data_IF_758042365243
#
_entry.id   IF_758042365243
#
_cell.length_a   1.000
_cell.length_b   1.000
_cell.length_c   1.000
_cell.angle_alpha   90.00
_cell.angle_beta   90.00
_cell.angle_gamma   90.00
#
_symmetry.space_group_name_H-M   'P 1'
#
loop_
_entity.id
_entity.type
_entity.pdbx_description
1 polymer ?
#
# COMPACT_ATOMS: atom_id res chain seq x y z
N UNK A 1 20.14 9.05 1.35
CA UNK A 1 19.07 10.21 1.68
C UNK A 1 18.89 11.06 2.97
N UNK A 2 18.93 11.82 3.33
CA UNK A 2 18.16 12.47 4.60
C UNK A 2 17.18 12.16 4.90
N UNK A 3 16.82 12.27 5.93
CA UNK A 3 15.35 11.84 6.06
C UNK A 3 14.33 13.01 5.76
N UNK A 4 14.71 14.03 5.78
CA UNK A 4 14.01 15.87 5.40
C UNK A 4 14.23 15.36 3.83
N UNK A 5 14.94 15.27 2.83
CA UNK A 5 14.55 15.41 1.88
C UNK A 5 13.53 13.94 1.58
N UNK A 6 13.77 13.08 1.54
CA UNK A 6 12.47 11.76 1.16
C UNK A 6 11.06 12.19 1.85
N UNK A 7 11.35 12.86 3.19
CA UNK A 7 9.69 13.11 3.49
C UNK A 7 8.90 14.26 2.66
N UNK A 8 9.84 14.98 1.74
CA UNK A 8 8.87 15.78 1.34
C UNK A 8 8.54 15.42 0.28
N UNK A 9 8.64 14.51 -1.08
CA UNK A 9 7.89 13.38 -1.89
C UNK A 9 6.73 12.68 -1.18
N UNK A 10 6.98 12.29 -0.03
CA UNK A 10 6.00 11.46 0.46
C UNK A 10 4.81 12.30 0.71
N UNK A 11 5.19 13.73 1.37
CA UNK A 11 3.51 14.42 1.77
C UNK A 11 3.43 15.06 0.81
N UNK A 12 3.95 15.24 -0.29
CA UNK A 12 3.57 15.45 -1.64
C UNK A 12 2.76 15.21 -2.29
N UNK A 13 3.45 14.09 -2.34
CA UNK A 13 2.39 12.70 -2.55
C UNK A 13 1.14 12.48 -1.79
N UNK A 14 1.10 12.13 -0.99
CA UNK A 14 0.27 11.88 0.51
C UNK A 14 -1.02 13.43 0.41
N UNK A 15 -0.49 14.30 0.08
CA UNK A 15 -1.64 15.68 0.41
C UNK A 15 -2.09 15.89 -1.17
N UNK A 16 -1.42 15.67 -2.63
CA UNK A 16 -1.95 15.12 -3.45
C UNK A 16 -3.11 14.45 -3.69
N UNK A 17 -2.93 13.12 -3.28
CA UNK A 17 -3.45 12.13 -2.99
C UNK A 17 -5.19 12.40 -2.29
N UNK A 18 -4.74 12.66 -1.32
CA UNK A 18 -5.73 13.11 -0.22
C UNK A 18 -6.92 14.44 -1.18
N UNK A 19 -6.26 15.09 -1.72
CA UNK A 19 -6.55 16.12 -2.26
C UNK A 19 -7.33 16.14 -3.68
N UNK A 20 -6.86 15.09 -4.55
CA UNK A 20 -7.62 14.44 -5.65
C UNK A 20 -8.43 13.31 -5.15
N UNK A 21 -8.47 12.79 -4.06
CA UNK A 21 -9.78 11.99 -3.67
C UNK A 21 -11.11 12.65 -3.04
N UNK A 22 -10.67 13.95 -2.63
CA UNK A 22 -11.55 15.45 -2.17
C UNK A 22 -12.18 15.56 -3.23
N UNK A 23 -11.34 16.10 -4.21
CA UNK A 23 -12.06 16.54 -5.15
C UNK A 23 -12.60 16.01 -6.29
N UNK A 24 -12.35 14.42 -6.17
CA UNK A 24 -13.20 13.48 -6.83
C UNK A 24 -14.73 13.25 -6.37
N UNK A 25 -14.94 13.35 -4.69
CA UNK A 25 -15.69 13.54 -4.06
C UNK A 25 -16.72 14.89 -3.97
N UNK A 26 -16.00 15.97 -4.26
CA UNK A 26 -16.63 16.65 -3.90
C UNK A 26 -17.66 16.95 -5.56
N UNK A 27 -16.94 16.78 -6.71
CA UNK A 27 -17.32 16.35 -8.20
C UNK A 27 -18.68 15.97 -8.49
N UNK A 28 -19.52 15.12 -7.29
CA UNK A 28 -19.93 14.38 -7.43
C UNK A 28 -21.58 15.62 -7.79
N UNK A 29 -21.59 16.60 -6.92
CA UNK A 29 -22.16 17.59 -7.31
C UNK A 29 -22.67 17.84 -8.42
N UNK A 30 -21.61 18.02 -9.46
CA UNK A 30 -21.48 18.88 -10.44
C UNK A 30 -22.51 17.59 -11.36
N UNK A 31 -22.53 16.05 -10.83
CA UNK A 31 -23.37 15.66 -12.15
C UNK A 31 -25.09 15.63 -11.78
N UNK A 32 -24.93 16.27 -11.16
CA UNK A 32 -26.41 16.77 -10.61
C UNK A 32 -27.08 17.94 -11.64
N UNK A 33 -26.00 18.88 -12.24
CA UNK A 33 -26.58 20.16 -12.82
C UNK A 33 -26.94 19.40 -13.82
N UNK A 34 -28.46 20.76 -14.19
CA UNK A 34 -29.25 20.39 -15.53
C UNK A 34 -28.21 20.48 -16.75
N UNK A 35 -28.62 19.43 -17.05
CA UNK A 35 -27.98 19.42 -18.57
C UNK A 35 -26.43 18.42 -18.64
N UNK A 36 -26.63 17.46 -17.80
CA UNK A 36 -25.29 17.39 -17.37
C UNK A 36 -25.43 15.63 -17.71
N UNK A 37 -26.89 14.94 -17.65
CA UNK A 37 -27.53 13.69 -18.51
C UNK A 37 -27.14 14.07 -19.89
N UNK A 38 -27.72 15.20 -20.45
CA UNK A 38 -28.10 15.68 -21.80
C UNK A 38 -26.46 15.04 -22.54
N UNK A 39 -25.70 15.89 -22.50
CA UNK A 39 -24.15 15.93 -22.37
C UNK A 39 -23.42 14.49 -22.76
N UNK A 40 -23.45 14.01 -21.53
CA UNK A 40 -22.78 12.68 -20.76
C UNK A 40 -23.50 11.52 -21.13
N UNK A 41 -24.35 11.63 -21.08
CA UNK A 41 -25.97 10.18 -21.27
C UNK A 41 -25.63 9.61 -19.69
N UNK A 42 -27.22 9.17 -19.51
CA UNK A 42 -27.35 8.52 -18.19
C UNK A 42 -26.86 7.61 -17.94
N UNK A 43 -26.30 6.87 -18.84
CA UNK A 43 -25.85 5.73 -18.00
C UNK A 43 -24.19 6.17 -17.86
N UNK A 44 -23.04 6.81 -18.40
CA UNK A 44 -21.97 7.62 -17.80
C UNK A 44 -22.41 8.19 -16.89
N UNK A 45 -23.43 8.96 -16.71
CA UNK A 45 -23.62 9.61 -15.03
C UNK A 45 -23.76 9.09 -13.92
N UNK A 46 -24.40 7.83 -14.15
CA UNK A 46 -24.46 6.79 -13.64
C UNK A 46 -23.35 5.98 -13.03
N UNK A 47 -22.63 5.84 -13.86
CA UNK A 47 -21.35 5.28 -14.08
C UNK A 47 -20.50 6.09 -12.46
N UNK A 48 -20.10 7.29 -13.16
CA UNK A 48 -19.60 8.26 -12.51
C UNK A 48 -19.48 8.51 -11.79
N UNK A 49 -21.45 8.89 -10.50
CA UNK A 49 -21.39 8.87 -9.43
C UNK A 49 -21.28 7.75 -8.88
N UNK A 50 -21.02 6.36 -9.16
CA UNK A 50 -21.29 5.21 -8.78
C UNK A 50 -19.80 4.75 -8.38
N UNK A 51 -18.60 5.73 -9.11
CA UNK A 51 -17.61 5.69 -8.68
C UNK A 51 -16.74 6.75 -8.07
N UNK A 52 -17.46 7.77 -7.73
CA UNK A 52 -16.71 9.11 -7.22
C UNK A 52 -17.85 9.17 -5.69
N UNK A 53 -19.65 8.66 -5.62
CA UNK A 53 -20.01 8.68 -4.38
C UNK A 53 -19.47 7.84 -2.87
N UNK A 54 -18.13 6.69 -3.24
CA UNK A 54 -17.36 6.91 -1.87
C UNK A 54 -16.57 7.60 -1.12
N UNK A 55 -16.31 8.41 -2.32
CA UNK A 55 -15.19 9.90 -1.91
C UNK A 55 -16.05 11.12 -1.21
N UNK A 56 -17.23 11.44 -1.60
CA UNK A 56 -18.34 12.15 -1.56
C UNK A 56 -18.61 12.38 0.24
N UNK A 57 -18.28 13.77 0.44
CA UNK A 57 -18.86 14.32 1.69
C UNK A 57 -20.62 14.51 2.10
N UNK A 58 -20.94 14.15 0.64
CA UNK A 58 -22.73 14.48 0.71
C UNK A 58 -22.98 13.40 0.80
N UNK A 59 -23.74 12.70 2.15
CA UNK A 59 -24.29 11.32 2.07
C UNK A 59 -25.79 10.91 0.93
N UNK A 60 -25.17 9.74 0.53
CA UNK A 60 -26.00 9.03 -0.28
C UNK A 60 -27.71 9.20 0.44
N UNK A 61 -28.33 9.00 -0.71
CA UNK A 61 -30.04 9.19 -0.51
C UNK A 61 -30.22 8.11 0.16
N UNK A 62 -29.12 6.79 0.07
CA UNK A 62 -29.96 5.70 1.08
C UNK A 62 -29.78 6.09 2.40
N UNK A 63 -28.76 6.87 2.82
CA UNK A 63 -28.44 7.59 4.19
C UNK A 63 -29.22 8.43 4.81
N UNK A 64 -29.86 9.65 3.64
CA UNK A 64 -30.69 10.72 4.40
C UNK A 64 -32.29 9.91 4.11
N UNK A 65 -32.47 8.95 3.39
CA UNK A 65 -33.90 8.31 3.21
C UNK A 65 -33.93 7.45 4.74
N UNK A 66 -32.94 6.94 5.10
CA UNK A 66 -33.01 5.81 6.02
C UNK A 66 -33.28 6.69 7.33
N UNK A 67 -32.69 7.93 7.14
CA UNK A 67 -32.72 8.86 8.33
C UNK A 67 -34.38 9.43 8.03
N UNK A 68 -34.76 9.78 7.05
CA UNK A 68 -36.03 10.15 6.92
C UNK A 68 -37.11 9.10 7.40
N UNK A 69 -37.01 8.03 7.37
CA UNK A 69 -37.85 6.75 7.23
C UNK A 69 -38.32 6.42 8.57
N UNK A 70 -36.99 6.49 9.27
CA UNK A 70 -36.99 6.34 11.06
C UNK A 70 -37.52 7.45 11.78
N UNK A 71 -37.65 8.77 10.88
CA UNK A 71 -38.17 9.73 11.94
C UNK A 71 -39.74 9.97 12.16
N UNK A 72 -40.43 8.97 11.89
CA UNK A 72 -42.13 9.18 12.20
C UNK A 72 -42.10 7.58 12.79
N UNK A 73 -41.78 7.71 13.77
CA UNK A 73 -42.45 6.73 15.33
C UNK A 73 -43.72 7.04 15.25
N UNK A 74 -44.24 5.78 15.61
CA UNK A 74 -45.87 5.80 15.93
C UNK A 74 -45.87 6.76 17.30
N UNK A 75 -45.01 7.23 17.82
CA UNK A 75 -45.36 8.03 19.14
C UNK A 75 -45.23 9.79 18.41
N UNK A 76 -44.51 9.84 17.51
CA UNK A 76 -44.47 11.54 17.15
C UNK A 76 -43.22 11.45 17.61
N UNK A 77 -42.10 11.32 17.95
CA UNK A 77 -40.65 11.64 18.25
C UNK A 77 -39.84 11.67 16.74
N UNK A 78 -39.44 12.60 16.81
CA UNK A 78 -38.34 13.08 15.60
C UNK A 78 -37.65 12.56 15.97
N UNK A 79 -36.86 11.23 14.96
CA UNK A 79 -35.62 10.51 15.35
C UNK A 79 -34.60 11.60 15.14
N UNK A 80 -33.62 11.98 16.15
CA UNK A 80 -32.35 12.53 15.59
C UNK A 80 -31.17 12.80 14.30
N UNK A 81 -31.81 13.14 13.30
CA UNK A 81 -31.43 12.67 11.94
C UNK A 81 -29.56 13.32 11.90
N UNK A 82 -29.93 14.39 12.93
CA UNK A 82 -28.03 14.64 13.21
C UNK A 82 -27.17 13.85 13.33
N UNK A 83 -27.27 12.69 14.45
CA UNK A 83 -26.56 11.63 14.86
C UNK A 83 -25.81 10.78 13.72
N UNK A 84 -26.79 10.81 12.81
CA UNK A 84 -26.25 9.74 11.35
C UNK A 84 -25.32 10.97 10.33
N UNK A 85 -25.98 11.59 10.26
CA UNK A 85 -24.98 12.81 9.77
C UNK A 85 -23.95 13.12 9.64
N UNK A 86 -23.69 12.99 11.27
CA UNK A 86 -22.18 13.47 11.91
C UNK A 86 -21.68 11.94 12.25
N UNK A 87 -22.03 11.14 12.03
CA UNK A 87 -21.25 9.74 11.87
C UNK A 87 -20.43 9.69 10.48
N UNK A 88 -21.77 9.77 9.84
CA UNK A 88 -21.23 10.23 8.30
C UNK A 88 -20.39 10.76 7.87
N UNK A 89 -19.86 12.11 8.65
CA UNK A 89 -18.79 13.31 8.39
C UNK A 89 -17.73 12.60 8.62
N UNK A 90 -18.23 12.29 10.60
CA UNK A 90 -16.67 11.27 11.05
C UNK A 90 -15.73 9.96 10.39
N UNK A 91 -16.58 9.71 9.59
CA UNK A 91 -16.46 8.54 8.90
C UNK A 91 -15.30 9.31 7.85
N UNK A 92 -16.23 10.07 7.26
CA UNK A 92 -15.23 10.92 5.88
C UNK A 92 -14.16 11.30 6.11
N UNK A 93 -14.32 12.52 7.39
CA UNK A 93 -12.70 12.87 8.21
C UNK A 93 -11.76 11.53 8.45
N UNK A 94 -12.01 10.59 9.17
CA UNK A 94 -11.39 9.95 9.10
C UNK A 94 -10.67 9.25 7.73
N UNK A 95 -11.68 8.41 6.94
CA UNK A 95 -10.81 8.26 5.43
C UNK A 95 -10.02 8.88 4.91
N UNK A 96 -10.41 10.32 4.73
CA UNK A 96 -9.13 11.38 4.74
C UNK A 96 -7.70 10.96 5.34
N UNK A 97 -8.12 11.38 6.72
CA UNK A 97 -6.95 11.25 7.08
C UNK A 97 -5.91 10.03 7.29
N UNK A 98 -6.81 9.27 7.18
CA UNK A 98 -6.18 7.73 7.13
C UNK A 98 -5.30 8.10 5.88
N UNK A 99 -6.14 8.44 4.81
CA UNK A 99 -5.05 8.37 3.60
C UNK A 99 -3.74 8.97 3.34
N UNK A 100 -3.64 9.73 4.10
CA UNK A 100 -2.44 10.63 4.56
C UNK A 100 -1.32 9.68 5.64
N UNK A 101 -2.02 8.93 6.45
CA UNK A 101 -1.58 8.61 7.61
C UNK A 101 -0.65 6.59 7.24
N UNK A 102 -1.33 6.49 6.11
CA UNK A 102 -1.02 5.14 5.68
C UNK A 102 -0.20 5.24 4.29
N UNK A 103 -0.44 6.71 3.59
CA UNK A 103 0.49 6.99 2.70
C UNK A 103 1.53 7.12 3.12
N UNK A 104 1.82 8.48 3.83
CA UNK A 104 3.36 9.13 3.87
C UNK A 104 4.21 8.13 4.70
N UNK A 105 4.26 7.12 5.36
CA UNK A 105 5.18 6.41 5.95
C UNK A 105 5.83 5.09 5.18
N UNK A 106 4.64 5.06 4.07
CA UNK A 106 5.24 3.71 3.21
C UNK A 106 5.46 4.19 2.03
N UNK A 107 5.11 5.22 1.66
CA UNK A 107 5.85 6.18 0.45
C UNK A 107 7.33 6.81 0.68
N UNK A 108 7.78 7.21 2.25
CA UNK A 108 8.90 7.89 2.86
C UNK A 108 9.48 6.49 2.76
N UNK A 109 9.45 5.41 3.13
CA UNK A 109 10.35 4.34 3.39
C UNK A 109 10.46 3.66 1.64
N UNK A 110 9.42 3.88 0.86
CA UNK A 110 9.98 3.41 -0.44
C UNK A 110 10.94 4.37 -1.17
N UNK A 111 10.54 5.49 -0.89
CA UNK A 111 11.79 6.75 -1.38
C UNK A 111 12.70 6.46 -1.23
N UNK A 112 12.86 6.16 0.37
CA UNK A 112 14.41 6.45 1.06
C UNK A 112 14.83 5.02 0.43
N UNK A 113 14.28 3.75 0.04
CA UNK A 113 14.74 2.38 0.39
C UNK A 113 15.01 2.31 -1.62
N UNK A 114 14.22 2.50 -2.31
CA UNK A 114 14.00 2.64 -3.24
C UNK A 114 14.06 3.93 -4.07
N UNK A 115 15.25 4.68 -4.05
CA UNK A 115 15.40 6.14 -4.34
C UNK A 115 15.21 6.12 -5.65
N UNK A 116 14.55 7.20 -6.80
CA UNK A 116 14.41 7.06 -7.93
C UNK A 116 15.55 7.70 -9.39
N UNK A 117 16.81 7.31 -8.46
CA UNK A 117 18.41 7.61 -9.43
C UNK A 117 18.60 6.04 -9.82
N UNK A 118 19.58 6.28 -11.32
CA UNK A 118 20.26 5.67 -11.86
C UNK A 118 19.07 4.56 -12.58
N UNK A 119 18.37 4.86 -13.30
CA UNK A 119 17.14 4.37 -13.91
C UNK A 119 16.15 3.11 -13.37
N UNK A 120 16.18 3.33 -12.05
CA UNK A 120 15.14 3.13 -10.88
C UNK A 120 13.78 3.75 -10.84
N UNK A 121 13.83 4.81 -11.54
CA UNK A 121 12.42 5.96 -11.96
C UNK A 121 11.17 4.72 -11.84
N UNK A 122 11.35 3.82 -13.14
CA UNK A 122 9.81 3.43 -13.23
C UNK A 122 9.75 2.27 -12.10
N UNK A 123 10.56 1.83 -11.51
CA UNK A 123 10.23 1.30 -10.37
C UNK A 123 9.63 1.59 -9.00
N UNK A 124 10.38 2.96 -8.69
CA UNK A 124 9.89 3.59 -7.60
C UNK A 124 8.79 4.12 -7.47
N UNK A 125 8.23 4.59 -9.73
CA UNK A 125 7.13 4.95 -9.49
C UNK A 125 5.82 4.17 -9.03
N UNK A 126 6.13 2.66 -9.68
CA UNK A 126 4.76 1.99 -10.13
C UNK A 126 5.08 1.21 -8.46
N UNK A 127 5.87 1.22 -7.22
CA UNK A 127 5.96 1.01 -6.14
C UNK A 127 5.02 1.81 -5.16
N UNK A 128 5.03 3.16 -5.70
CA UNK A 128 4.90 4.80 -4.89
C UNK A 128 3.02 4.22 -5.08
N UNK A 129 3.05 3.90 -6.70
CA UNK A 129 1.50 3.75 -7.52
C UNK A 129 0.87 2.70 -6.34
N UNK A 130 1.52 1.73 -6.48
CA UNK A 130 1.13 0.35 -6.03
C UNK A 130 0.35 0.67 -4.26
N UNK A 131 1.43 1.38 -3.74
CA UNK A 131 1.24 1.75 -1.97
C UNK A 131 0.12 2.53 -2.09
N UNK A 132 0.12 3.69 -3.13
CA UNK A 132 -1.31 4.78 -3.12
C UNK A 132 -2.09 3.87 -3.09
N UNK A 133 -2.84 3.08 -3.87
CA UNK A 133 -4.13 1.99 -3.83
C UNK A 133 -4.40 1.07 -2.69
N UNK A 134 -2.93 0.49 -1.90
CA UNK A 134 -3.15 -0.14 -0.67
C UNK A 134 -3.64 1.47 0.62
N UNK A 135 -2.89 2.15 0.55
CA UNK A 135 -2.77 2.84 1.90
C UNK A 135 -4.58 3.49 1.27
N UNK A 136 -4.81 4.31 0.28
CA UNK A 136 -6.27 4.22 -0.08
C UNK A 136 -7.15 2.74 0.21
N UNK A 137 -7.11 1.63 -0.23
CA UNK A 137 -7.89 0.65 0.04
C UNK A 137 -7.67 0.45 1.72
N UNK A 138 -7.00 0.71 2.64
CA UNK A 138 -6.73 0.90 4.39
C UNK A 138 -7.47 1.87 4.87
N UNK A 139 -7.72 3.08 3.90
CA UNK A 139 -8.09 4.89 4.49
C UNK A 139 -9.93 3.91 4.76
N UNK A 140 -10.09 3.51 3.10
CA UNK A 140 -11.86 2.73 3.22
C UNK A 140 -12.06 1.90 4.13
N UNK A 141 -11.62 1.03 4.71
CA UNK A 141 -11.33 -0.06 5.12
C UNK A 141 -11.62 0.25 6.90
N UNK A 142 -10.45 1.04 7.12
CA UNK A 142 -10.79 2.17 8.87
C UNK A 142 -11.86 2.75 8.78
N UNK A 143 -12.35 3.57 7.97
CA UNK A 143 -13.40 4.44 7.81
C UNK A 143 -15.04 3.61 7.68
N UNK A 144 -14.95 2.46 7.53
CA UNK A 144 -15.92 1.31 6.87
C UNK A 144 -17.32 1.44 8.60
N UNK A 145 -16.65 0.81 9.65
CA UNK A 145 -17.12 1.03 10.76
C UNK A 145 -18.06 1.82 11.07
N UNK A 146 -17.80 3.36 11.15
CA UNK A 146 -18.41 4.69 10.91
C UNK A 146 -19.74 4.87 9.97
N UNK A 147 -19.09 4.25 8.24
CA UNK A 147 -20.22 4.39 7.46
C UNK A 147 -21.25 3.05 8.21
N UNK A 148 -21.30 2.22 8.36
CA UNK A 148 -21.99 1.31 8.85
C UNK A 148 -22.49 1.54 9.75
N UNK A 149 -22.43 2.16 11.21
CA UNK A 149 -23.22 2.90 11.67
C UNK A 149 -23.81 4.03 11.13
N UNK A 150 -23.53 4.79 10.09
CA UNK A 150 -23.86 6.08 9.86
C UNK A 150 -25.38 5.27 9.15
N UNK A 151 -25.25 4.32 8.14
CA UNK A 151 -26.74 3.63 7.59
C UNK A 151 -27.90 3.73 8.83
N UNK A 152 -27.84 3.47 9.71
CA UNK A 152 -28.99 3.74 11.04
C UNK A 152 -29.71 2.09 11.09
N UNK A 153 -29.20 1.56 10.06
CA UNK A 153 -29.70 -0.31 10.16
C UNK A 153 -28.15 -1.06 11.39
N UNK A 154 -29.15 -1.26 12.45
CA UNK A 154 -28.48 -1.64 13.65
C UNK A 154 -28.73 -3.48 13.02
N UNK A 155 -27.77 -3.32 12.46
CA UNK A 155 -28.19 -5.07 11.57
C UNK A 155 -27.19 -6.09 12.45
N UNK A 156 -27.90 -7.40 12.30
CA UNK A 156 -27.59 -8.75 13.02
C UNK A 156 -26.25 -9.18 11.59
N UNK A 157 -25.93 -8.27 10.95
CA UNK A 157 -24.74 -8.56 9.69
C UNK A 157 -23.93 -7.40 9.68
N UNK A 158 -23.18 -7.45 10.60
CA UNK A 158 -22.22 -5.92 10.48
C UNK A 158 -20.96 -6.41 9.75
N UNK A 159 -20.58 -7.81 9.40
CA UNK A 159 -19.58 -8.37 8.53
C UNK A 159 -19.55 -8.23 7.36
N UNK A 160 -20.63 -8.49 6.75
CA UNK A 160 -21.33 -8.30 5.26
C UNK A 160 -21.36 -6.90 4.69
N UNK A 161 -21.67 -6.30 6.04
CA UNK A 161 -22.15 -4.86 5.30
C UNK A 161 -20.28 -3.96 5.99
N UNK A 162 -19.15 -4.37 6.20
CA UNK A 162 -18.20 -4.03 6.33
C UNK A 162 -17.56 -4.00 5.11
N UNK A 163 -17.56 -5.36 4.83
CA UNK A 163 -17.16 -5.93 3.48
C UNK A 163 -17.70 -5.15 1.93
N UNK A 164 -19.16 -4.93 2.40
CA UNK A 164 -19.40 -3.98 1.39
C UNK A 164 -18.96 -2.97 1.44
N UNK A 165 -19.00 -1.90 2.71
CA UNK A 165 -18.44 -0.31 2.38
C UNK A 165 -16.70 -0.78 2.38
N UNK A 166 -16.48 -1.46 2.26
CA UNK A 166 -14.47 -1.46 2.81
C UNK A 166 -14.42 -1.79 0.87
N UNK A 167 -15.00 -2.50 0.00
CA UNK A 167 -15.24 -2.36 -1.33
C UNK A 167 -15.27 -1.32 -1.99
N UNK A 168 -16.23 -0.32 -1.78
CA UNK A 168 -16.19 1.07 -2.59
C UNK A 168 -15.35 1.73 -2.66
N UNK A 169 -14.95 2.67 -4.05
CA UNK A 169 -14.33 3.71 -4.18
C UNK A 169 -13.15 3.71 -4.98
N UNK A 170 -12.64 2.06 -4.98
CA UNK A 170 -11.47 1.21 -5.88
C UNK A 170 -11.18 1.95 -7.00
N UNK A 171 -12.05 2.27 -7.87
CA UNK A 171 -11.97 2.46 -9.70
C UNK A 171 -11.33 4.19 -9.47
N UNK A 172 -11.63 5.30 -8.90
CA UNK A 172 -11.17 6.51 -8.44
C UNK A 172 -9.72 6.73 -7.81
N UNK A 173 -9.43 5.60 -6.78
CA UNK A 173 -8.47 5.06 -6.03
C UNK A 173 -7.20 5.01 -7.17
N UNK A 174 -7.51 4.13 -8.07
CA UNK A 174 -6.05 3.45 -8.89
C UNK A 174 -5.63 4.80 -9.77
N UNK A 175 -6.26 5.67 -10.51
CA UNK A 175 -6.42 6.59 -10.96
C UNK A 175 -5.47 7.85 -10.23
N UNK A 176 -6.36 8.27 -9.26
CA UNK A 176 -5.90 8.97 -8.33
C UNK A 176 -4.21 8.71 -7.69
N UNK A 177 -4.19 7.88 -7.13
CA UNK A 177 -2.60 6.89 -6.59
C UNK A 177 -1.78 7.01 -7.72
N UNK A 178 -1.86 6.76 -9.19
CA UNK A 178 -0.96 7.26 -10.21
C UNK A 178 -0.81 8.54 -10.17
N UNK A 179 -1.34 9.45 -10.01
CA UNK A 179 -0.83 11.06 -10.40
C UNK A 179 -0.53 11.30 -9.16
N UNK A 180 -0.70 10.85 -8.21
CA UNK A 180 0.06 11.21 -6.93
C UNK A 180 1.57 10.42 -6.78
N UNK A 181 1.50 9.20 -7.15
CA UNK A 181 2.74 8.85 -7.11
C UNK A 181 3.68 9.19 -8.24
N UNK A 182 3.36 9.92 -9.45
CA UNK A 182 4.01 10.13 -10.44
C UNK A 182 4.67 11.73 -9.89
N UNK A 183 4.13 12.30 -9.38
CA UNK A 183 4.22 14.02 -8.61
C UNK A 183 4.92 13.96 -6.83
N UNK A 184 4.98 12.57 -6.66
CA UNK A 184 5.73 12.13 -5.60
C UNK A 184 7.47 11.60 -6.40
N UNK A 185 7.61 11.12 -7.09
CA UNK A 185 8.60 10.36 -8.00
C UNK A 185 9.17 11.47 -8.70
N UNK A 186 8.63 12.81 -8.93
CA UNK A 186 9.25 14.13 -9.47
C UNK A 186 9.89 14.99 -8.45
N UNK A 187 9.12 14.79 -7.25
CA UNK A 187 9.62 15.50 -6.77
C UNK A 187 10.69 14.47 -5.84
N UNK A 188 10.66 13.94 -5.77
CA UNK A 188 11.73 13.18 -4.98
C UNK A 188 13.26 12.80 -6.14
N UNK A 189 12.92 13.19 -7.44
CA UNK A 189 14.02 13.20 -7.86
C UNK A 189 14.67 14.88 -8.06
N UNK A 190 13.47 15.54 -8.34
CA UNK A 190 14.37 17.09 -7.91
C UNK A 190 15.33 16.99 -6.33
N UNK A 191 14.67 16.10 -5.48
CA UNK A 191 15.51 16.51 -3.76
C UNK A 191 16.27 15.59 -4.21
N UNK A 192 16.42 14.68 -4.66
CA UNK A 192 17.84 13.81 -4.66
C UNK A 192 19.17 13.93 -5.56
N UNK A 193 18.88 15.38 -6.34
CA UNK A 193 20.04 16.13 -7.14
C UNK A 193 21.13 16.47 -6.21
N UNK A 194 22.52 15.86 -6.83
CA UNK A 194 23.72 16.04 -6.13
C UNK A 194 23.58 14.56 -4.74
N UNK A 195 22.83 13.82 -4.74
CA UNK A 195 23.20 12.72 -3.92
C UNK A 195 24.56 11.53 -4.72
N UNK A 196 25.54 11.05 -3.81
CA UNK A 196 26.37 10.51 -4.08
C UNK A 196 25.77 9.19 -4.57
N UNK A 197 26.88 8.49 -5.06
CA UNK A 197 26.33 6.91 -4.96
C UNK A 197 26.15 6.03 -3.53
N UNK A 198 24.97 4.98 -4.29
CA UNK A 198 24.24 5.10 -2.69
C UNK A 198 25.23 3.44 -3.05
N UNK A 199 25.58 2.61 -1.23
CA UNK A 199 25.90 2.08 -0.92
C UNK A 199 24.72 0.56 -1.69
N UNK A 200 25.37 -0.42 -2.91
CA UNK A 200 24.38 -1.58 -3.03
C UNK A 200 24.86 -2.76 -2.06
N UNK A 201 23.95 -3.47 -1.15
CA UNK A 201 24.48 -4.65 -0.75
C UNK A 201 24.29 -5.87 -1.88
N UNK A 202 25.61 -6.42 -1.88
CA UNK A 202 25.75 -7.11 -2.81
C UNK A 202 24.90 -8.72 -1.98
N UNK A 203 24.01 -9.53 -2.86
CA UNK A 203 23.07 -10.40 -2.11
C UNK A 203 23.51 -11.56 -3.25
N UNK A 204 23.83 -12.45 -2.64
CA UNK A 204 24.08 -13.90 -3.68
C UNK A 204 23.09 -14.42 -4.53
N UNK A 205 23.34 -14.30 -5.81
CA UNK A 205 22.24 -14.59 -6.78
C UNK A 205 21.22 -15.90 -6.26
N UNK A 206 21.44 -16.78 -5.50
CA UNK A 206 21.28 -18.15 -4.81
C UNK A 206 20.33 -18.00 -4.07
N UNK A 207 20.45 -16.77 -3.01
CA UNK A 207 19.65 -16.64 -1.54
C UNK A 207 18.57 -15.76 -2.18
N UNK A 208 18.93 -14.99 -3.53
CA UNK A 208 17.54 -13.42 -3.77
C UNK A 208 16.77 -15.06 -4.76
N UNK A 209 17.26 -16.10 -5.53
CA UNK A 209 15.92 -17.06 -6.01
C UNK A 209 15.15 -17.35 -4.62
N UNK A 210 15.91 -18.21 -4.12
CA UNK A 210 15.12 -18.66 -2.54
C UNK A 210 14.09 -17.71 -1.89
N UNK A 211 14.67 -16.94 -1.88
CA UNK A 211 13.49 -16.09 -0.88
C UNK A 211 12.07 -15.58 -2.37
N UNK A 212 12.58 -15.13 -3.44
CA UNK A 212 11.76 -15.18 -4.44
C UNK A 212 10.83 -16.39 -4.46
N UNK A 213 11.09 -17.43 -4.99
CA UNK A 213 10.06 -18.47 -4.58
C UNK A 213 9.43 -19.04 -3.38
N UNK A 214 10.20 -18.74 -1.88
CA UNK A 214 9.56 -19.15 -1.02
C UNK A 214 8.37 -18.30 -0.99
N UNK A 215 8.64 -16.68 -1.17
CA UNK A 215 7.57 -15.08 -1.29
C UNK A 215 6.27 -16.15 -2.15
N UNK A 216 6.70 -15.85 -3.63
CA UNK A 216 5.67 -16.58 -4.52
C UNK A 216 5.06 -17.93 -4.54
N UNK A 217 5.31 -19.01 -3.63
CA UNK A 217 4.45 -19.98 -3.17
C UNK A 217 3.53 -19.37 -2.26
N UNK A 218 3.79 -18.27 -0.92
CA UNK A 218 2.77 -18.11 -0.07
C UNK A 218 1.60 -16.94 -1.04
N UNK A 219 2.10 -16.45 -2.02
CA UNK A 219 0.88 -15.96 -2.84
C UNK A 219 0.56 -17.05 -3.80
N UNK A 220 1.27 -17.60 -3.93
CA UNK A 220 0.19 -19.18 -4.87
C UNK A 220 -0.79 -19.56 -4.24
N UNK A 221 -0.48 -19.85 -2.94
CA UNK A 221 -1.91 -20.38 -2.06
C UNK A 221 -2.92 -19.85 -1.69
N UNK A 222 -3.11 -18.14 -1.65
CA UNK A 222 -4.05 -17.37 -1.69
C UNK A 222 -4.58 -17.23 -3.32
N UNK A 223 -3.81 -17.64 -4.42
CA UNK A 223 -3.94 -17.55 -5.71
C UNK A 223 -4.87 -18.47 -6.02
N UNK A 224 -4.38 -19.78 -5.39
CA UNK A 224 -4.88 -20.97 -6.39
C UNK A 224 -5.08 -22.06 -5.56
N UNK A 225 -4.79 -22.03 -3.94
CA UNK A 225 -5.34 -22.95 -3.47
C UNK A 225 -6.98 -22.29 -2.68
N UNK A 226 -6.76 -20.97 -1.43
CA UNK A 226 -7.79 -20.77 -1.09
C UNK A 226 -8.73 -19.95 -2.14
N UNK A 227 -8.29 -19.38 -3.46
CA UNK A 227 -9.19 -18.84 -4.59
C UNK A 227 -9.99 -20.19 -5.08
N UNK A 228 -9.68 -21.16 -5.31
CA UNK A 228 -10.37 -22.60 -6.22
C UNK A 228 -12.19 -22.59 -4.96
N UNK A 229 -12.81 -22.64 -5.97
CA UNK A 229 -14.48 -22.10 -5.80
C UNK A 229 -14.61 -23.00 -4.52
N UNK A 230 -14.61 -24.24 -4.53
CA UNK A 230 -15.62 -25.22 -3.40
C UNK A 230 -14.67 -24.70 -1.78
N UNK A 231 -13.23 -24.00 -2.47
CA UNK A 231 -12.39 -23.97 -0.56
C UNK A 231 -12.71 -22.66 -0.45
N UNK A 232 -13.15 -21.33 -1.86
CA UNK A 232 -13.71 -20.34 -0.96
C UNK A 232 -15.08 -20.46 -0.88
N UNK A 233 -15.59 -21.39 -1.27
CA UNK A 233 -17.24 -21.47 -0.61
C UNK A 233 -17.57 -21.76 0.88
N UNK A 234 -16.22 -22.77 1.01
CA UNK A 234 -16.06 -23.88 2.39
C UNK A 234 -15.90 -22.24 3.16
N UNK A 235 -14.91 -21.43 3.10
CA UNK A 235 -14.37 -20.35 3.54
C UNK A 235 -15.65 -19.58 3.85
N UNK A 236 -16.53 -19.43 3.24
CA UNK A 236 -17.58 -18.18 3.11
C UNK A 236 -18.73 -18.75 4.10
N UNK A 237 -19.01 -20.31 4.37
CA UNK A 237 -20.00 -20.87 5.07
C UNK A 237 -19.28 -21.57 6.54
N UNK A 238 -17.88 -21.19 6.53
CA UNK A 238 -17.34 -21.68 7.48
C UNK A 238 -17.68 -21.13 9.33
N UNK A 239 -17.95 -20.21 8.81
CA UNK A 239 -18.48 -19.06 10.35
C UNK A 239 -20.01 -19.14 10.19
N UNK A 240 -21.04 -19.67 10.23
CA UNK A 240 -22.34 -19.38 10.29
C UNK A 240 -22.07 -19.19 11.79
N UNK A 241 -22.49 -18.04 12.59
CA UNK A 241 -22.71 -17.75 13.78
C UNK A 241 -24.24 -16.66 14.27
N UNK A 242 -24.47 -16.74 15.38
CA UNK A 242 -25.27 -15.64 15.66
C UNK A 242 -25.00 -14.37 16.61
N UNK A 243 -25.67 -13.64 16.05
CA UNK A 243 -25.02 -12.44 16.14
C UNK A 243 -24.09 -10.96 15.42
N UNK A 244 -23.61 -9.80 16.12
CA UNK A 244 -22.96 -9.09 15.26
C UNK A 244 -21.83 -9.52 14.36
N UNK A 245 -20.77 -10.17 14.83
CA UNK A 245 -20.12 -10.90 13.92
C UNK A 245 -20.49 -12.39 13.31
N UNK A 246 -21.75 -12.44 13.24
CA UNK A 246 -22.39 -13.29 11.99
C UNK A 246 -21.92 -13.27 10.82
N UNK A 247 -21.89 -14.14 10.30
CA UNK A 247 -21.55 -14.09 8.63
C UNK A 247 -20.05 -13.63 8.26
N UNK A 248 -18.55 -14.15 8.87
CA UNK A 248 -17.21 -13.00 8.23
C UNK A 248 -17.40 -13.50 6.93
N UNK A 249 -17.75 -15.01 5.96
CA UNK A 249 -16.88 -15.02 5.25
C UNK A 249 -16.92 -13.93 3.66
N UNK A 250 -17.86 -12.60 4.07
CA UNK A 250 -17.95 -11.90 2.67
C UNK A 250 -16.39 -10.85 3.14
N UNK A 251 -15.99 -11.17 4.19
CA UNK A 251 -15.25 -9.95 4.38
C UNK A 251 -13.43 -11.04 4.74
N UNK A 252 -14.04 -12.18 5.01
CA UNK A 252 -12.37 -13.25 4.44
C UNK A 252 -12.31 -13.46 3.13
N UNK A 253 -13.56 -13.32 2.56
CA UNK A 253 -12.67 -13.47 1.05
C UNK A 253 -12.09 -12.78 0.32
N UNK A 254 -12.75 -11.40 0.94
CA UNK A 254 -11.86 -10.13 0.56
C UNK A 254 -10.78 -10.38 1.31
N UNK A 255 -10.07 -10.23 2.26
CA UNK A 255 -9.23 -10.55 2.67
C UNK A 255 -7.84 -11.55 2.30
N UNK A 256 -8.47 -12.49 2.13
CA UNK A 256 -7.69 -14.18 1.75
C UNK A 256 -7.81 -14.28 -0.04
N UNK A 257 -8.58 -14.09 -0.60
CA UNK A 257 -8.73 -14.27 -2.00
C UNK A 257 -8.22 -12.99 -2.96
N UNK A 258 -6.99 -13.57 -3.96
CA UNK A 258 -6.42 -13.00 -4.51
C UNK A 258 -7.83 -13.11 -5.68
N UNK A 259 -8.26 -14.18 -5.85
CA UNK A 259 -8.94 -14.32 -7.17
C UNK A 259 -10.13 -15.11 -7.26
N UNK A 260 -10.86 -15.48 -7.83
CA UNK A 260 -12.11 -16.88 -7.39
C UNK A 260 -12.01 -17.60 -9.11
N UNK A 261 -12.17 -19.04 -8.87
CA UNK A 261 -12.06 -19.56 -10.10
C UNK A 261 -12.60 -20.80 -9.46
N UNK A 262 -13.52 -21.35 -10.74
CA UNK A 262 -13.95 -22.40 -11.08
C UNK A 262 -13.31 -23.39 -11.55
N UNK A 263 -13.60 -24.71 -11.28
CA UNK A 263 -13.02 -25.82 -12.33
C UNK A 263 -13.54 -25.88 -13.85
N UNK A 264 -13.07 -26.71 -14.66
CA UNK A 264 -13.04 -26.73 -16.17
C UNK A 264 -14.59 -26.77 -16.61
N UNK A 265 -15.26 -27.64 -15.94
CA UNK A 265 -16.87 -28.15 -15.85
C UNK A 265 -17.67 -26.75 -15.62
N UNK A 266 -17.48 -25.63 -15.44
CA UNK A 266 -18.23 -24.52 -14.85
C UNK A 266 -18.02 -23.34 -15.98
N UNK A 267 -17.18 -23.63 -17.32
CA UNK A 267 -16.81 -22.55 -17.92
C UNK A 267 -16.39 -23.02 -18.74
N UNK A 268 -16.61 -22.26 -20.15
CA UNK A 268 -15.94 -22.83 -21.37
C UNK A 268 -14.42 -22.92 -20.73
N UNK A 269 -14.04 -24.29 -22.19
CA UNK A 269 -12.61 -24.04 -21.74
C UNK A 269 -11.62 -23.00 -21.86
N UNK A 270 -11.75 -22.21 -23.19
CA UNK A 270 -10.79 -21.38 -23.65
C UNK A 270 -10.87 -20.30 -22.77
N UNK A 271 -11.91 -19.78 -21.99
CA UNK A 271 -11.91 -18.67 -20.99
C UNK A 271 -11.35 -19.44 -19.72
N UNK A 272 -11.61 -20.52 -18.90
CA UNK A 272 -10.92 -21.54 -18.08
C UNK A 272 -9.28 -21.25 -18.63
N UNK A 273 -8.32 -21.21 -19.52
CA UNK A 273 -7.76 -21.34 -19.96
C UNK A 273 -6.71 -19.83 -19.63
N UNK A 274 -7.47 -19.31 -20.19
CA UNK A 274 -6.62 -17.34 -20.52
C UNK A 274 -7.14 -17.03 -18.77
N UNK A 275 -7.96 -17.71 -17.85
CA UNK A 275 -7.60 -16.86 -16.58
C UNK A 275 -6.58 -17.99 -15.78
N UNK A 276 -5.90 -19.17 -15.78
CA UNK A 276 -5.02 -19.89 -15.56
C UNK A 276 -3.51 -18.79 -16.50
N UNK A 277 -3.69 -18.41 -17.57
CA UNK A 277 -2.35 -18.04 -17.71
C UNK A 277 -2.30 -16.22 -17.16
N UNK A 278 -3.57 -15.97 -16.89
CA UNK A 278 -3.42 -14.59 -16.22
C UNK A 278 -3.22 -14.88 -14.75
N UNK A 279 -3.45 -15.82 -13.67
CA UNK A 279 -3.00 -16.37 -12.88
C UNK A 279 -1.61 -16.61 -12.75
N UNK A 280 -0.81 -17.13 -13.80
CA UNK A 280 0.39 -17.75 -14.01
C UNK A 280 1.02 -16.10 -14.45
N UNK A 281 0.74 -15.64 -14.85
CA UNK A 281 1.07 -13.82 -14.96
C UNK A 281 1.49 -13.00 -13.97
N UNK A 282 0.56 -13.24 -12.89
CA UNK A 282 0.80 -12.78 -11.34
C UNK A 282 1.84 -13.31 -11.04
N UNK A 283 1.72 -15.05 -10.21
CA UNK A 283 2.84 -15.15 -9.99
C UNK A 283 4.13 -14.91 -10.61
N UNK A 284 4.42 -14.96 -12.12
CA UNK A 284 5.24 -14.77 -13.01
C UNK A 284 5.97 -13.34 -12.26
N UNK A 285 5.54 -12.43 -12.20
CA UNK A 285 5.37 -10.54 -12.41
C UNK A 285 5.87 -10.38 -10.66
N UNK A 286 5.17 -11.30 -9.83
CA UNK A 286 5.49 -11.16 -8.30
C UNK A 286 6.91 -12.14 -8.35
N UNK A 287 7.23 -13.14 -9.18
CA UNK A 287 8.42 -13.88 -8.86
C UNK A 287 9.84 -13.29 -9.20
N UNK A 288 9.57 -12.53 -10.25
CA UNK A 288 10.59 -11.57 -10.90
C UNK A 288 10.60 -10.54 -10.50
N UNK A 289 10.04 -9.86 -9.47
CA UNK A 289 9.30 -8.26 -8.82
C UNK A 289 10.51 -8.91 -7.23
N UNK A 290 10.18 -10.00 -7.02
CA UNK A 290 10.74 -10.50 -5.59
C UNK A 290 12.05 -10.75 -5.76
N UNK A 291 12.66 -11.49 -7.07
CA UNK A 291 14.34 -11.57 -7.13
C UNK A 291 15.05 -10.04 -7.65
N UNK A 292 14.47 -9.42 -7.80
CA UNK A 292 14.65 -7.94 -8.44
C UNK A 292 14.96 -7.47 -7.30
N UNK A 293 14.15 -7.00 -6.41
CA UNK A 293 13.67 -6.29 -4.95
C UNK A 293 15.67 -6.48 -4.14
N UNK A 294 15.71 -7.35 -4.09
CA UNK A 294 16.79 -7.00 -3.15
C UNK A 294 18.23 -6.59 -3.53
N UNK A 295 18.52 -6.48 -5.31
CA UNK A 295 19.05 -5.60 -5.61
C UNK A 295 18.62 -3.99 -6.00
N UNK A 296 17.61 -4.05 -5.70
CA UNK A 296 16.62 -2.35 -5.98
C UNK A 296 16.74 -1.63 -4.67
N UNK A 297 16.70 -2.35 -3.46
CA UNK A 297 16.57 -2.07 -2.22
C UNK A 297 18.17 -1.67 -1.82
N UNK A 298 18.18 -0.26 -1.34
CA UNK A 298 19.62 -0.43 -0.54
C UNK A 298 19.72 -0.86 0.44
N UNK A 299 18.86 -0.96 1.49
CA UNK A 299 19.05 -2.40 2.50
C UNK A 299 18.14 -3.23 2.49
N UNK A 300 18.24 -4.32 2.42
CA UNK A 300 16.84 -5.57 3.16
C UNK A 300 17.03 -5.41 4.39
N UNK A 301 15.91 -4.44 4.58
CA UNK A 301 15.10 -4.57 5.86
C UNK A 301 13.61 -5.73 5.91
N UNK A 302 13.01 -6.08 6.77
CA UNK A 302 11.63 -7.07 6.98
C UNK A 302 10.74 -5.86 6.19
N UNK A 303 10.17 -4.79 7.24
CA UNK A 303 9.79 -3.89 6.42
C UNK A 303 9.58 -3.51 4.90
N UNK A 304 10.58 -3.13 4.86
CA UNK A 304 11.27 -2.54 3.02
C UNK A 304 10.63 -3.97 2.38
N UNK A 305 11.17 -5.34 2.53
CA UNK A 305 10.56 -6.57 2.32
C UNK A 305 9.53 -7.27 1.88
N UNK A 306 9.24 -6.30 3.33
CA UNK A 306 7.28 -6.83 3.04
C UNK A 306 6.73 -6.21 2.45
N UNK A 307 6.62 -4.44 2.51
CA UNK A 307 6.06 -3.24 1.64
C UNK A 307 6.58 -3.40 0.16
N UNK A 308 7.97 -3.93 -0.12
CA UNK A 308 8.30 -4.14 -1.70
C UNK A 308 7.27 -5.48 -2.04
N UNK A 309 7.19 -6.75 -1.46
CA UNK A 309 6.11 -7.80 -2.19
C UNK A 309 4.84 -7.20 -1.89
N UNK A 310 4.27 -6.51 -1.23
CA UNK A 310 2.92 -6.23 -0.99
C UNK A 310 2.50 -5.01 -2.41
N UNK A 311 3.51 -4.07 -2.67
CA UNK A 311 4.04 -3.52 -4.01
C UNK A 311 4.25 -4.48 -5.19
N UNK A 312 4.91 -5.64 -5.34
CA UNK A 312 5.11 -6.37 -6.34
C UNK A 312 3.60 -7.08 -6.64
N UNK A 313 3.08 -7.59 -5.54
CA UNK A 313 1.55 -8.31 -5.72
C UNK A 313 0.32 -7.49 -6.33
N UNK A 314 0.24 -6.36 -5.94
CA UNK A 314 -0.71 -5.53 -6.83
C UNK A 314 0.11 -5.07 -8.35
N UNK A 315 1.47 -4.88 -8.65
CA UNK A 315 1.96 -5.05 -9.83
C UNK A 315 1.45 -6.35 -10.36
N UNK A 316 1.32 -7.05 -10.16
CA UNK A 316 0.76 -8.89 -10.25
C UNK A 316 -0.13 -8.52 -10.84
N UNK A 317 -1.43 -8.17 -10.07
CA UNK A 317 -2.33 -8.33 -10.62
C UNK A 317 -2.67 -7.06 -11.85
N UNK A 318 -2.21 -5.77 -11.63
CA UNK A 318 -1.99 -5.09 -12.99
C UNK A 318 -1.78 -5.77 -14.03
N UNK A 319 -0.67 -6.29 -14.57
CA UNK A 319 -0.11 -7.07 -15.21
C UNK A 319 -1.41 -7.48 -15.65
N UNK A 320 -1.98 -8.39 -14.97
CA UNK A 320 -2.90 -9.65 -15.20
C UNK A 320 -4.21 -9.57 -15.83
N UNK A 321 -4.15 -8.25 -15.11
CA UNK A 321 -5.66 -7.04 -15.54
C UNK A 321 -5.49 -6.67 -17.04
N UNK A 322 -3.93 -6.20 -17.26
CA UNK A 322 -3.48 -5.44 -18.38
C UNK A 322 -3.46 -6.63 -19.58
N UNK A 323 -2.92 -7.89 -19.39
CA UNK A 323 -3.28 -8.43 -20.20
C UNK A 323 -4.69 -9.73 -20.65
N UNK A 324 -5.23 -9.74 -19.49
CA UNK A 324 -7.06 -9.38 -19.89
C UNK A 324 -7.40 -8.99 -20.86
N UNK A 325 -7.81 -8.01 -20.74
CA UNK A 325 -8.35 -6.22 -21.04
C UNK A 325 -7.60 -6.52 -22.94
N UNK A 326 -5.77 -6.71 -23.14
CA UNK A 326 -5.55 -7.22 -23.93
C UNK A 326 -6.44 -7.75 -24.93
N UNK A 327 -6.33 -9.19 -24.11
CA UNK A 327 -7.02 -10.43 -24.62
C UNK A 327 -8.84 -10.01 -25.34
N UNK A 328 -9.40 -9.51 -24.41
CA UNK A 328 -11.18 -9.00 -25.03
C UNK A 328 -11.21 -7.82 -25.16
N UNK A 329 -10.30 -6.70 -25.43
CA UNK A 329 -10.77 -5.80 -26.06
C UNK A 329 -11.25 -5.60 -27.06
N UNK A 330 -11.09 -6.55 -28.26
CA UNK A 330 -12.11 -6.73 -29.54
C UNK A 330 -13.33 -6.47 -29.68
N UNK A 331 -14.18 -6.70 -28.40
CA UNK A 331 -15.88 -7.01 -28.78
C UNK A 331 -16.35 -5.62 -27.72
N UNK A 332 -15.99 -5.26 -26.45
CA UNK A 332 -16.47 -4.27 -25.80
C UNK A 332 -15.88 -3.28 -25.48
N UNK A 333 -14.96 -2.08 -26.64
CA UNK A 333 -14.63 -0.73 -26.66
C UNK A 333 -13.74 -0.42 -25.04
N UNK A 334 -12.85 0.21 -25.73
CA UNK A 334 -11.51 0.77 -24.64
C UNK A 334 -12.41 1.48 -23.28
N UNK A 335 -13.70 1.96 -22.98
CA UNK A 335 -14.02 2.78 -22.53
C UNK A 335 -14.20 1.64 -21.00
N UNK A 336 -15.25 0.08 -21.48
CA UNK A 336 -15.45 -1.29 -20.22
C UNK A 336 -14.21 -1.43 -19.78
N UNK A 337 -12.84 -1.46 -20.85
CA UNK A 337 -11.57 -2.28 -20.14
C UNK A 337 -11.17 -1.38 -19.13
N UNK A 338 -11.12 -0.12 -19.04
CA UNK A 338 -10.49 0.74 -17.77
C UNK A 338 -11.63 0.34 -16.45
N UNK A 339 -12.41 0.65 -16.59
CA UNK A 339 -13.48 0.20 -15.78
C UNK A 339 -13.15 -1.42 -15.12
N UNK A 340 -13.28 -2.07 -15.77
CA UNK A 340 -13.09 -3.67 -15.55
C UNK A 340 -11.10 -3.59 -14.76
N UNK A 341 -10.32 -2.86 -15.67
CA UNK A 341 -9.08 -3.08 -15.12
C UNK A 341 -8.79 -2.71 -13.56
N UNK A 342 -9.93 -1.23 -13.19
CA UNK A 342 -9.62 -0.54 -11.87
C UNK A 342 -10.12 -1.34 -10.46
N UNK A 343 -11.36 -2.48 -10.92
CA UNK A 343 -12.13 -3.03 -10.44
C UNK A 343 -11.46 -3.81 -9.97
N UNK A 344 -10.99 -4.61 -10.98
CA UNK A 344 -10.09 -6.04 -11.11
C UNK A 344 -8.89 -5.59 -10.05
N UNK A 345 -8.25 -4.96 -10.22
CA UNK A 345 -7.03 -4.21 -9.53
C UNK A 345 -8.00 -4.41 -8.32
N UNK A 346 -8.52 -3.05 -8.21
CA UNK A 346 -8.88 -2.67 -6.44
C UNK A 346 -9.88 -4.14 -5.35
N UNK A 347 -10.12 -5.41 -6.02
CA UNK A 347 -10.76 -5.90 -5.55
C UNK A 347 -9.19 -6.97 -5.09
N UNK A 348 -8.28 -7.12 -5.43
CA UNK A 348 -7.45 -8.32 -5.13
C UNK A 348 -6.55 -7.21 -4.09
N UNK A 349 -6.70 -6.13 -3.61
CA UNK A 349 -5.67 -5.43 -2.86
C UNK A 349 -5.94 -5.35 -1.63
N UNK A 350 -6.95 -5.74 -0.89
CA UNK A 350 -6.55 -6.81 0.49
C UNK A 350 -5.99 -7.36 0.31
N UNK A 351 -6.03 -8.80 -0.31
CA UNK A 351 -5.79 -9.79 0.01
C UNK A 351 -4.33 -9.86 -0.40
N UNK A 352 -3.85 -8.81 -1.54
CA UNK A 352 -2.29 -8.22 -1.93
C UNK A 352 -1.44 -8.01 -0.67
N UNK A 353 -2.59 -7.22 0.23
CA UNK A 353 -1.88 -6.16 1.66
C UNK A 353 -1.53 -7.82 2.50
N UNK A 354 -2.65 -8.79 2.64
CA UNK A 354 -2.14 -9.87 4.09
C UNK A 354 -1.27 -10.74 3.05
N UNK A 355 -1.38 -11.36 2.33
CA UNK A 355 -0.51 -12.47 1.44
C UNK A 355 0.83 -11.42 0.97
N UNK A 356 1.08 -10.24 0.40
CA UNK A 356 1.95 -9.93 0.15
C UNK A 356 2.54 -9.38 1.08
N UNK A 357 2.33 -9.06 2.41
CA UNK A 357 3.04 -9.03 3.93
C UNK A 357 3.48 -10.53 4.25
N UNK A 358 3.09 -11.30 4.15
CA UNK A 358 3.37 -12.50 4.64
C UNK A 358 4.98 -13.14 3.93
N UNK A 359 4.32 -13.26 2.49
CA UNK A 359 5.22 -13.36 1.62
C UNK A 359 6.58 -12.43 1.72
N UNK A 360 6.56 -11.46 2.18
CA UNK A 360 7.74 -10.17 2.35
C UNK A 360 8.73 -10.47 3.22
N UNK A 361 7.80 -11.15 4.42
CA UNK A 361 8.63 -11.36 5.82
C UNK A 361 9.34 -12.70 5.62
N UNK A 362 8.24 -13.92 5.28
CA UNK A 362 9.27 -15.29 4.75
C UNK A 362 10.28 -14.68 4.01
N UNK A 363 10.42 -14.06 2.51
CA UNK A 363 11.39 -13.80 1.49
C UNK A 363 12.82 -13.19 2.56
N UNK A 364 12.28 -12.26 3.26
CA UNK A 364 13.05 -11.32 3.75
C UNK A 364 14.12 -12.60 5.40
N UNK A 365 13.17 -13.33 5.65
CA UNK A 365 13.91 -14.35 6.86
C UNK A 365 14.65 -15.52 5.87
N UNK A 366 14.30 -15.70 4.51
CA UNK A 366 15.02 -16.88 4.05
C UNK A 366 16.18 -16.11 3.78
N UNK A 367 16.41 -14.96 2.99
CA UNK A 367 17.64 -14.39 3.02
C UNK A 367 18.28 -13.82 4.20
N UNK A 368 18.09 -13.65 5.04
CA UNK A 368 18.66 -13.51 6.39
C UNK A 368 19.52 -15.18 6.69
N UNK A 369 18.89 -16.09 6.76
CA UNK A 369 19.38 -17.25 6.97
C UNK A 369 20.23 -17.92 5.80
N UNK A 370 20.19 -17.67 4.43
CA UNK A 370 20.91 -18.14 3.42
C UNK A 370 22.06 -17.19 3.44
N UNK A 371 22.38 -15.70 3.67
CA UNK A 371 23.37 -15.00 3.82
C UNK A 371 24.22 -15.39 4.94
N UNK A 372 23.71 -15.56 6.10
CA UNK A 372 24.41 -16.39 7.27
C UNK A 372 25.01 -17.35 7.31
N UNK A 373 24.70 -18.30 6.04
CA UNK A 373 25.46 -19.54 5.67
C UNK A 373 26.53 -19.21 4.76
N UNK A 374 26.63 -18.57 3.90
CA UNK A 374 27.47 -18.22 3.08
C UNK A 374 28.46 -17.38 3.75
N UNK A 375 28.28 -16.48 4.67
CA UNK A 375 29.57 -15.84 5.56
C UNK A 375 30.21 -16.78 6.48
N UNK A 376 29.34 -17.88 7.12
CA UNK A 376 29.72 -19.07 7.66
C UNK A 376 30.73 -19.86 6.72
N UNK A 377 30.54 -20.44 5.24
CA UNK A 377 31.03 -21.15 4.38
C UNK A 377 32.61 -20.57 4.46
N UNK A 378 32.51 -19.22 3.91
CA UNK A 378 33.39 -18.47 3.18
C UNK A 378 34.49 -18.52 4.62
N UNK A 379 34.06 -18.34 5.83
CA UNK A 379 35.16 -18.02 7.00
C UNK A 379 35.48 -19.42 7.79
N UNK A 380 35.01 -20.62 7.11
CA UNK A 380 35.40 -22.05 7.25
C UNK A 380 36.79 -22.21 6.52
N UNK A 381 36.57 -21.66 5.31
CA UNK A 381 37.49 -22.30 4.19
C UNK A 381 39.13 -21.34 4.41
N UNK A 382 39.38 -20.42 5.18
CA UNK A 382 40.47 -19.73 5.48
C UNK A 382 41.01 -20.75 6.52
N UNK A 383 40.29 -21.39 7.04
CA UNK A 383 41.41 -21.77 8.32
C UNK A 383 42.20 -23.68 7.92
N UNK A 384 41.89 -24.01 7.07
CA UNK A 384 42.08 -25.37 6.52
C UNK A 384 43.69 -24.89 5.33
N UNK A 385 44.02 -23.81 5.42
CA UNK A 385 45.59 -23.52 4.50
C UNK A 385 46.50 -22.91 5.66
N UNK A 386 46.83 -23.31 6.75
CA UNK A 386 48.00 -23.28 7.70
C UNK A 386 48.63 -24.52 6.78
N UNK A 387 49.12 -24.36 6.02
CA UNK A 387 50.23 -25.30 5.49
C UNK A 387 51.42 -25.44 6.98
N UNK A 388 51.94 -26.29 6.83
CA UNK A 388 52.96 -27.29 7.99
C UNK A 388 54.02 -25.50 8.04
N UNK A 389 53.79 -25.41 8.83
CA UNK A 389 55.29 -24.38 9.68
C UNK A 389 56.67 -25.12 9.60
N UNK A 390 56.93 -24.65 8.04
CA UNK A 390 58.59 -25.18 7.96
C UNK A 390 59.73 -24.52 9.08
N UNK A 391 60.45 -25.31 9.62
CA UNK A 391 61.33 -24.46 10.93
C UNK A 391 62.68 -23.93 10.10
N UNK A 392 62.24 -22.20 9.99
CA UNK A 392 63.19 -21.39 9.26
C UNK A 392 64.30 -21.19 10.03
N UNK A 393 65.37 -21.28 9.57
CA UNK A 393 66.46 -21.40 10.28
C UNK A 393 66.77 -20.10 11.24
N UNK A 394 67.15 -20.61 12.12
CA UNK A 394 68.11 -19.19 13.28
C UNK A 394 68.68 -18.00 12.69
N UNK A 395 68.51 -16.46 12.08
CA UNK A 395 69.18 -15.74 12.30
C UNK A 395 69.27 -15.09 13.64
N UNK A 396 70.06 -15.28 14.09
CA UNK A 396 70.76 -13.94 15.44
C UNK A 396 71.28 -13.23 14.26
N UNK A 397 70.69 -12.26 14.64
CA UNK A 397 71.76 -11.00 14.73
C UNK A 397 70.66 -9.36 14.65
N UNK A 398 71.40 -8.41 15.69
CA UNK A 398 71.85 -7.08 15.49
C UNK A 398 70.42 -6.29 15.68
N UNK A 399 70.32 -5.65 16.79
CA UNK A 399 70.37 -4.14 17.26
C UNK A 399 70.11 -3.43 16.49
N UNK A 400 68.93 -2.67 16.55
CA UNK A 400 68.75 -1.42 15.97
C UNK A 400 67.60 -0.43 17.08
N UNK A 401 68.45 0.53 17.84
CA UNK A 401 67.76 1.65 19.17
C UNK A 401 67.35 2.57 17.81
N UNK A 402 65.98 3.22 17.62
CA UNK A 402 65.18 4.70 17.49
C UNK A 402 64.36 4.61 18.02
N UNK A 403 64.00 5.77 18.78
CA UNK A 403 63.70 6.83 19.17
C UNK A 403 62.29 7.03 18.18
N UNK A 404 61.13 7.20 19.54
CA UNK A 404 61.31 8.83 19.99
C UNK A 404 60.34 9.82 19.09
N UNK A 405 58.89 9.47 19.81
CA UNK A 405 57.57 10.40 18.72
C UNK A 405 56.49 10.55 19.83
N UNK A 406 57.02 11.27 21.08
CA UNK A 406 55.81 12.52 21.49
C UNK A 406 55.70 13.11 20.82
N UNK A 407 54.52 13.73 21.11
CA UNK A 407 53.53 14.40 20.50
C UNK A 407 51.44 14.21 21.13
N UNK A 408 51.58 14.91 22.10
CA UNK A 408 51.44 15.93 22.60
C UNK A 408 49.66 16.71 21.69
N UNK A 409 48.36 16.24 22.31
CA UNK A 409 48.10 17.42 23.15
C UNK A 409 47.50 18.58 22.83
N UNK A 410 45.93 18.68 22.99
CA UNK A 410 45.27 19.60 22.24
C UNK A 410 43.84 19.51 22.94
N UNK A 411 43.50 20.04 24.47
CA UNK A 411 42.79 20.14 24.90
C UNK A 411 42.30 21.88 24.66
N UNK A 412 41.35 22.23 24.26
CA UNK A 412 40.45 23.53 24.38
C UNK A 412 39.31 23.22 24.32
N UNK A 413 38.47 23.62 26.16
CA UNK A 413 38.42 24.90 26.48
C UNK A 413 36.72 25.78 25.94
N UNK A 414 35.83 25.50 26.38
CA UNK A 414 35.00 26.56 26.73
C UNK A 414 34.39 27.88 26.18
N UNK A 415 33.01 27.76 25.85
CA UNK A 415 32.54 29.48 25.76
C UNK A 415 31.07 29.20 26.38
N UNK A 416 31.01 30.10 27.35
CA UNK A 416 29.68 29.98 27.47
C UNK A 416 29.26 31.50 27.17
N UNK A 417 28.02 31.75 26.97
CA UNK A 417 27.60 32.69 26.15
C UNK A 417 25.99 32.48 26.54
N UNK A 418 25.19 32.88 27.37
CA UNK A 418 25.12 34.47 27.85
C UNK A 418 23.95 35.01 27.22
N UNK A 419 22.59 34.82 27.80
CA UNK A 419 21.62 36.21 27.98
C UNK A 419 20.40 36.56 26.92
N UNK A 420 19.85 36.41 26.88
CA UNK A 420 18.38 36.99 26.02
C UNK A 420 16.98 37.22 26.58
N UNK A 421 16.88 37.59 27.45
CA UNK A 421 15.31 38.31 28.12
C UNK A 421 14.61 39.59 27.05
N UNK A 422 13.46 39.04 26.39
CA UNK A 422 13.03 39.98 25.82
C UNK A 422 11.42 39.92 26.24
N UNK A 423 11.04 40.56 26.91
CA UNK A 423 10.11 41.18 27.19
C UNK A 423 8.92 41.16 26.16
N UNK A 424 7.73 40.93 26.62
CA UNK A 424 6.00 41.17 25.98
C UNK A 424 5.91 42.04 25.46
N UNK A 425 4.49 42.13 24.60
CA UNK A 425 3.43 43.40 24.96
C UNK A 425 1.81 42.28 25.51
N UNK A 426 1.30 42.40 26.60
CA UNK A 426 0.26 42.82 26.79
C UNK A 426 -0.83 42.95 25.28
N UNK A 427 -1.95 42.56 24.91
CA UNK A 427 -2.93 42.98 24.34
C UNK A 427 -4.23 42.21 24.76
N UNK A 428 -4.63 43.68 25.80
CA UNK A 428 -6.21 43.83 26.07
C UNK A 428 -7.09 42.76 25.26
N UNK A 429 -8.71 42.38 25.50
CA UNK A 429 -9.28 42.14 24.89
C UNK A 429 -10.20 43.29 24.57
N UNK A 430 -10.76 43.48 23.12
CA UNK A 430 -11.92 44.46 23.01
C UNK A 430 -13.11 43.59 23.33
N UNK A 431 -13.88 44.55 23.44
CA UNK A 431 -15.23 44.14 23.79
C UNK A 431 -16.54 43.79 22.10
N UNK A 432 -16.89 43.67 22.15
CA UNK A 432 -18.07 43.44 21.14
C UNK A 432 -18.91 44.68 21.28
N UNK A 433 -19.82 45.32 20.66
CA UNK A 433 -21.02 46.04 20.50
C UNK A 433 -22.03 44.88 20.28
N UNK A 434 -23.41 44.95 20.80
CA UNK A 434 -24.46 44.69 20.36
C UNK A 434 -24.87 45.64 19.34
N UNK A 435 -25.53 45.34 18.72
CA UNK A 435 -27.25 45.53 17.93
C UNK A 435 -27.32 44.38 17.05
#
# INVERSE_FOLDING_TARGET
>A
MEHRRAAIPALVGGLLLTALLWWAGASTQALYLPGTVDVLGGRAVGELEYWLTPWSYDPPASVRIGAETFGVGEDGATVDNSRYLSLYTTAMQIRFVAVLLFFVPGALLLVRRLPPVNGRGPATLFAVWAWGVVAGTLAVAVSAPWLVAANGRGSYRFLPQLAGMASGGRQILVFAALVAAVVAVLAARVTAKGAGPLPQAVVPVAAARLAATVGTAVIAVSLVVLSYQPVAATLQTAFTGSGLFAEPGDLLRQWLLLGSWAGPAGTPVGDWFLRRVADALVLAAVWWALRRLPVLLTRTTVPAMALGAICATVLGLLVSQLAQMALTVSDAGMRWGLVYLSSGIGGGVPAALTFGLVAGVAAAMTLRVAGGRAGAADSGADVTDSGPLEPGPDITGSGGTGSGGTGSGGAGADAAGSGGTGSGPDLRPQASPKD
#
